data_IF_121056894591
#
_entry.id   IF_121056894591
#
_cell.length_a   1.000
_cell.length_b   1.000
_cell.length_c   1.000
_cell.angle_alpha   90.00
_cell.angle_beta   90.00
_cell.angle_gamma   90.00
#
_symmetry.space_group_name_H-M   'P 1'
#
loop_
_entity.id
_entity.type
_entity.pdbx_description
1 polymer ?
#
# COMPACT_ATOMS: atom_id res chain seq x y z
N UNK A 1 2.54 3.33 15.00
CA UNK A 1 2.82 2.83 13.30
C UNK A 1 2.43 4.28 12.59
N UNK A 2 3.01 4.09 11.73
CA UNK A 2 3.23 5.06 10.80
C UNK A 2 3.34 4.24 9.21
N UNK A 3 2.59 5.08 8.25
CA UNK A 3 2.71 4.16 6.93
C UNK A 3 2.74 5.89 5.49
N UNK A 4 3.44 5.63 4.91
CA UNK A 4 3.31 6.27 3.65
C UNK A 4 3.11 5.58 2.35
N UNK A 5 1.78 6.15 2.00
CA UNK A 5 1.73 5.63 0.58
C UNK A 5 1.71 6.43 -0.71
N UNK A 6 2.20 5.60 -2.01
CA UNK A 6 2.20 6.10 -3.22
C UNK A 6 1.44 5.45 -3.70
N UNK A 7 0.23 5.82 -4.57
CA UNK A 7 -0.44 5.04 -5.43
C UNK A 7 0.42 4.91 -6.84
N UNK A 8 1.10 3.43 -7.49
CA UNK A 8 2.37 3.20 -8.53
C UNK A 8 0.93 2.95 -9.58
N UNK A 9 1.65 3.04 -10.76
CA UNK A 9 1.23 2.35 -11.94
C UNK A 9 2.13 0.96 -11.79
N UNK A 10 3.43 0.83 -11.14
CA UNK A 10 3.82 -0.28 -10.85
C UNK A 10 4.97 0.02 -9.74
N UNK A 11 5.45 -0.84 -9.24
CA UNK A 11 6.70 -0.53 -8.00
C UNK A 11 7.16 -2.29 -7.74
N UNK A 12 8.87 -2.00 -7.53
CA UNK A 12 9.67 -3.19 -7.25
C UNK A 12 10.50 -3.37 -6.49
N UNK A 13 11.16 -4.36 -5.70
CA UNK A 13 12.14 -4.24 -4.82
C UNK A 13 13.18 -5.02 -5.03
N UNK A 14 14.67 -4.30 -5.21
CA UNK A 14 15.63 -5.90 -5.34
C UNK A 14 16.51 -5.46 -4.26
N UNK A 15 17.02 -6.29 -4.02
CA UNK A 15 18.14 -6.54 -3.06
C UNK A 15 19.60 -7.32 -3.65
N UNK A 16 20.82 -6.58 -3.75
CA UNK A 16 21.88 -7.03 -4.18
C UNK A 16 21.55 -7.46 -5.87
N UNK A 17 20.91 -6.86 -6.25
CA UNK A 17 20.51 -6.80 -7.79
C UNK A 17 19.35 -7.74 -8.51
N UNK A 18 18.95 -8.57 -7.34
CA UNK A 18 17.65 -9.59 -7.24
C UNK A 18 16.75 -8.99 -6.68
N UNK A 19 15.51 -9.10 -8.27
CA UNK A 19 14.13 -8.93 -7.83
C UNK A 19 13.42 -9.42 -6.44
N UNK A 20 12.87 -9.24 -5.20
CA UNK A 20 12.30 -10.15 -4.39
C UNK A 20 10.69 -9.75 -4.34
N UNK A 21 10.29 -8.65 -5.36
CA UNK A 21 9.06 -8.41 -5.67
C UNK A 21 8.88 -7.07 -6.02
N UNK A 22 7.62 -7.18 -6.89
CA UNK A 22 7.00 -6.68 -7.57
C UNK A 22 6.16 -6.42 -7.94
N UNK A 23 4.79 -5.43 -8.54
CA UNK A 23 3.49 -5.06 -8.86
C UNK A 23 3.35 -4.45 -9.80
N UNK A 24 2.13 -4.72 -10.58
CA UNK A 24 1.72 -3.49 -11.11
C UNK A 24 0.99 -2.27 -10.57
N UNK A 25 -0.20 -2.43 -11.39
CA UNK A 25 -1.05 -0.77 -10.45
C UNK A 25 -1.23 -1.07 -8.99
N UNK A 26 -1.25 0.02 -8.48
CA UNK A 26 -1.60 -0.70 -6.87
C UNK A 26 -0.57 0.55 -5.58
N UNK A 27 -0.39 -0.08 -4.63
CA UNK A 27 0.26 0.72 -3.57
C UNK A 27 1.38 0.19 -3.21
N UNK A 28 2.46 1.70 -3.22
CA UNK A 28 3.99 0.99 -2.57
C UNK A 28 3.58 1.29 -1.46
N UNK A 29 3.97 0.99 -0.18
CA UNK A 29 3.68 1.16 1.37
C UNK A 29 5.21 1.14 2.16
N UNK A 30 5.25 1.74 2.29
CA UNK A 30 6.30 2.33 3.39
C UNK A 30 6.27 2.56 4.83
N UNK A 31 6.42 1.08 5.57
CA UNK A 31 5.87 1.13 6.70
C UNK A 31 6.74 1.38 8.06
N UNK A 32 6.56 2.10 9.08
CA UNK A 32 6.88 2.12 9.89
C UNK A 32 6.44 2.29 11.53
N UNK A 33 7.32 0.90 12.24
CA UNK A 33 6.65 0.00 13.18
C UNK A 33 7.86 1.35 14.80
N UNK A 34 7.53 1.61 15.50
CA UNK A 34 7.94 2.25 17.42
C UNK A 34 7.28 1.75 17.91
N UNK A 35 8.62 1.76 19.22
CA UNK A 35 8.02 1.32 20.48
C UNK A 35 6.66 1.87 20.63
N UNK A 36 6.10 0.59 21.70
CA UNK A 36 4.48 0.55 21.58
C UNK A 36 3.49 0.57 21.02
N UNK A 37 4.09 0.47 19.72
CA UNK A 37 2.78 -0.06 18.72
C UNK A 37 2.67 -1.50 19.21
N UNK A 38 1.38 -1.83 18.82
CA UNK A 38 0.78 -2.87 18.91
C UNK A 38 0.11 -3.80 18.08
N UNK A 39 -0.41 -4.94 17.66
CA UNK A 39 -1.16 -5.88 17.04
C UNK A 39 -1.90 -4.99 16.12
N UNK A 40 -2.91 -4.55 17.24
CA UNK A 40 -4.56 -4.13 17.24
C UNK A 40 -4.17 -2.69 16.55
N UNK A 41 -3.13 -1.62 16.40
CA UNK A 41 -2.51 -0.49 16.06
C UNK A 41 -2.16 -0.76 14.33
N UNK A 42 -1.64 -2.08 14.18
CA UNK A 42 -1.01 -2.66 12.87
C UNK A 42 -2.77 -3.41 11.68
N UNK A 43 -3.55 -3.78 12.78
CA UNK A 43 -4.68 -3.91 12.21
C UNK A 43 -5.53 -3.00 11.74
N UNK A 44 -5.89 -1.75 12.86
CA UNK A 44 -6.42 -0.89 12.26
C UNK A 44 -5.51 -0.31 10.93
N UNK A 45 -4.52 -0.08 10.97
CA UNK A 45 -3.59 0.85 10.00
C UNK A 45 -4.07 0.02 8.91
N UNK A 46 -3.92 -1.45 8.28
CA UNK A 46 -3.71 -2.58 7.11
C UNK A 46 -5.35 -1.78 7.12
N UNK A 47 -6.67 -2.26 7.74
CA UNK A 47 -7.68 -1.77 7.23
C UNK A 47 -8.07 -0.43 6.83
N UNK A 48 -7.22 0.42 7.02
CA UNK A 48 -7.82 1.99 6.96
C UNK A 48 -7.24 2.33 5.30
N UNK A 49 -5.41 1.87 5.06
CA UNK A 49 -5.43 1.53 3.83
C UNK A 49 -5.46 0.71 3.09
N UNK A 50 -6.45 -1.02 3.16
CA UNK A 50 -7.04 -1.44 2.28
C UNK A 50 -8.32 -0.89 1.47
N UNK A 51 -8.72 0.12 2.61
CA UNK A 51 -10.06 0.62 2.24
C UNK A 51 -10.09 2.08 1.93
N UNK A 52 -8.80 2.90 1.70
CA UNK A 52 -8.83 3.97 1.35
C UNK A 52 -9.02 4.04 -0.31
N UNK A 53 -9.79 5.30 -0.21
CA UNK A 53 -10.22 5.85 -1.67
C UNK A 53 -9.19 6.63 -2.23
N UNK A 54 -7.97 6.04 -2.42
CA UNK A 54 -7.19 6.54 -3.66
C UNK A 54 -7.03 6.98 -4.97
N UNK A 55 -8.14 5.26 -5.71
CA UNK A 55 -7.75 5.58 -6.92
C UNK A 55 -9.20 6.11 -7.50
N UNK A 56 -8.99 6.04 -9.26
CA UNK A 56 -9.76 7.29 -10.18
C UNK A 56 -11.34 6.00 -10.15
N UNK A 57 -12.31 6.10 -10.26
CA UNK A 57 -13.16 5.86 -11.11
C UNK A 57 -13.60 6.41 -12.87
N UNK A 58 -14.21 5.85 -13.19
CA UNK A 58 -14.80 5.92 -15.04
C UNK A 58 -15.10 7.62 -15.08
N UNK A 59 -14.93 8.24 -14.04
CA UNK A 59 -15.43 9.60 -13.76
C UNK A 59 -13.96 10.41 -13.78
N UNK A 60 -12.56 10.18 -13.27
CA UNK A 60 -12.08 10.47 -13.15
C UNK A 60 -11.55 10.99 -11.78
N UNK A 61 -12.55 10.28 -10.68
CA UNK A 61 -12.64 11.19 -9.32
C UNK A 61 -12.14 9.71 -8.62
N UNK A 62 -12.02 10.14 -7.36
CA UNK A 62 -11.05 9.53 -6.28
C UNK A 62 -11.97 8.44 -5.66
N UNK A 63 -12.33 7.41 -5.97
CA UNK A 63 -14.15 6.98 -5.59
C UNK A 63 -13.41 5.58 -5.08
N UNK A 64 -12.48 4.85 -5.84
CA UNK A 64 -11.98 3.53 -5.38
C UNK A 64 -10.58 3.07 -4.42
N UNK A 65 -11.25 2.15 -3.56
CA UNK A 65 -10.32 1.69 -2.60
C UNK A 65 -8.69 0.26 -3.42
N UNK A 66 -7.92 0.22 -3.35
CA UNK A 66 -7.10 -0.99 -3.41
C UNK A 66 -7.95 -2.41 -3.73
N UNK A 67 -9.23 -2.51 -2.91
CA UNK A 67 -9.79 -3.81 -2.76
C UNK A 67 -10.39 -3.37 -4.19
N UNK A 68 -11.43 -2.52 -4.19
CA UNK A 68 -12.09 -2.15 -5.32
C UNK A 68 -11.39 -2.06 -6.87
N UNK A 69 -10.50 -1.97 -6.92
CA UNK A 69 -9.68 -1.79 -8.20
C UNK A 69 -8.65 -3.48 -8.46
N UNK A 70 -8.75 -4.07 -7.65
CA UNK A 70 -8.03 -5.59 -7.57
C UNK A 70 -6.33 -4.91 -7.58
N UNK A 71 -6.28 -4.30 -7.11
CA UNK A 71 -4.69 -3.64 -7.79
C UNK A 71 -3.67 -4.87 -6.04
N UNK A 72 -2.72 -4.68 -5.85
CA UNK A 72 -1.80 -5.10 -5.57
C UNK A 72 -1.00 -3.90 -4.81
N UNK A 73 -0.71 -4.69 -3.45
CA UNK A 73 0.02 -3.58 -2.53
C UNK A 73 1.76 -4.53 -2.37
N UNK A 74 2.66 -3.43 -2.05
CA UNK A 74 3.94 -3.96 -1.95
C UNK A 74 4.25 -2.83 -0.72
N UNK A 75 4.57 -4.21 0.57
CA UNK A 75 5.04 -3.18 1.56
C UNK A 75 6.82 -3.51 1.92
N UNK A 76 7.00 -1.95 2.35
CA UNK A 76 8.28 -1.84 2.32
C UNK A 76 8.48 -1.35 4.07
N UNK A 77 9.37 -2.51 5.30
CA UNK A 77 9.92 -1.61 6.28
C UNK A 77 10.76 -0.68 6.16
#
# INVERSE_FOLDING_TARGET
MRAVLQRVRRAQVSVDGKLVGEIGPGLLIFVCAMLGDSKEAADKLAEKIAKLRVFKDEAGKMNHSLKDTGGAALVIS
#
